data_IF_486293675716
#
_entry.id   IF_486293675716
#
_cell.length_a   1.000
_cell.length_b   1.000
_cell.length_c   1.000
_cell.angle_alpha   90.00
_cell.angle_beta   90.00
_cell.angle_gamma   90.00
#
_symmetry.space_group_name_H-M   'P 1'
#
loop_
_entity.id
_entity.type
_entity.pdbx_description
1 polymer ?
#
# COMPACT_ATOMS: atom_id res chain seq x y z
N UNK A 1 -19.94 0.46 1.85
CA UNK A 1 -19.37 1.10 0.44
C UNK A 1 -18.21 0.92 1.09
N UNK A 2 -16.68 0.62 0.80
CA UNK A 2 -15.16 0.76 0.74
C UNK A 2 -15.23 2.18 0.58
N UNK A 3 -14.15 3.01 1.51
CA UNK A 3 -14.09 3.85 1.24
C UNK A 3 -13.11 4.38 -0.22
N UNK A 4 -12.80 5.98 -0.22
CA UNK A 4 -11.91 5.80 -1.58
C UNK A 4 -10.54 6.98 -1.07
N UNK A 5 -9.35 6.75 -1.02
CA UNK A 5 -8.88 7.84 -1.37
C UNK A 5 -8.63 8.67 -2.33
N UNK A 6 -8.36 10.02 -2.02
CA UNK A 6 -7.64 11.35 -2.80
C UNK A 6 -5.97 11.58 -2.83
N UNK A 7 -6.17 12.33 -3.65
CA UNK A 7 -4.66 12.56 -4.59
C UNK A 7 -5.14 13.93 -4.86
N UNK A 8 -4.24 14.90 -4.09
CA UNK A 8 -4.65 16.25 -3.63
C UNK A 8 -3.34 16.94 -4.93
N UNK A 9 -3.39 18.21 -5.16
CA UNK A 9 -2.19 18.50 -6.46
C UNK A 9 -0.67 19.21 -5.33
N UNK A 10 -1.41 19.50 -3.89
CA UNK A 10 -0.56 19.85 -2.94
C UNK A 10 -0.96 20.23 -1.71
N UNK A 11 -0.14 20.65 -1.16
CA UNK A 11 -0.82 21.27 0.44
C UNK A 11 -1.80 22.49 0.66
N UNK A 12 -2.47 23.27 -0.35
CA UNK A 12 -2.91 24.61 0.02
C UNK A 12 -4.44 23.50 -0.40
N UNK A 13 -4.58 22.44 -0.96
CA UNK A 13 -6.19 21.84 -1.38
C UNK A 13 -6.52 21.38 0.27
N UNK A 14 -5.61 21.52 1.19
CA UNK A 14 -5.45 20.92 2.84
C UNK A 14 -5.59 22.40 4.01
N UNK A 15 -6.51 22.11 5.53
CA UNK A 15 -6.00 22.71 5.92
C UNK A 15 -5.93 22.57 7.36
N UNK A 16 -5.82 23.24 8.48
CA UNK A 16 -5.05 22.57 9.81
C UNK A 16 -4.26 21.42 9.92
N UNK A 17 -3.37 21.23 9.05
CA UNK A 17 -2.69 20.11 9.38
C UNK A 17 -1.70 20.08 10.73
N UNK A 18 -1.53 19.51 11.57
CA UNK A 18 -0.49 19.01 12.00
C UNK A 18 0.84 19.36 11.54
N UNK A 19 2.14 19.28 12.01
CA UNK A 19 3.35 18.96 11.64
C UNK A 19 3.12 17.84 10.79
N UNK A 20 3.32 16.91 12.37
CA UNK A 20 3.78 15.25 11.66
C UNK A 20 2.81 15.34 10.40
N UNK A 21 1.96 15.67 10.31
CA UNK A 21 0.55 15.17 9.19
C UNK A 21 1.47 15.54 7.82
N UNK A 22 2.02 16.85 7.85
CA UNK A 22 2.21 17.60 6.74
C UNK A 22 3.55 17.06 6.34
N UNK A 23 4.46 16.42 7.26
CA UNK A 23 6.18 15.71 7.17
C UNK A 23 5.34 14.65 6.41
N UNK A 24 4.21 13.39 6.88
CA UNK A 24 3.78 12.37 6.36
C UNK A 24 3.59 12.17 4.81
N UNK A 25 2.76 13.28 4.46
CA UNK A 25 2.56 13.43 3.42
C UNK A 25 3.65 14.16 2.00
N UNK A 26 4.18 15.25 3.09
CA UNK A 26 4.95 15.33 1.85
C UNK A 26 6.86 14.12 1.86
N UNK A 27 6.77 13.63 3.00
CA UNK A 27 8.15 12.06 2.79
C UNK A 27 8.20 11.59 1.75
N UNK A 28 9.61 11.04 1.51
CA UNK A 28 9.97 10.35 0.06
C UNK A 28 8.97 8.99 0.30
N UNK A 29 8.10 8.67 0.90
CA UNK A 29 7.31 6.96 1.36
C UNK A 29 6.12 7.57 0.74
N UNK A 30 5.33 8.74 0.54
CA UNK A 30 4.53 9.51 -0.14
C UNK A 30 2.79 8.76 -0.08
N UNK A 31 2.79 7.92 1.80
CA UNK A 31 2.21 7.45 1.89
C UNK A 31 0.48 7.56 1.37
N UNK A 32 -0.49 7.19 1.76
CA UNK A 32 -1.85 7.64 1.96
C UNK A 32 -2.24 8.08 3.08
N UNK A 33 -1.82 9.34 3.93
CA UNK A 33 -2.27 9.66 4.81
C UNK A 33 -3.32 9.85 5.69
N UNK A 34 -4.26 9.49 6.72
CA UNK A 34 -5.83 9.50 7.48
C UNK A 34 -6.11 10.93 7.71
N UNK A 35 -6.75 11.79 7.53
CA UNK A 35 -7.04 12.94 7.73
C UNK A 35 -8.29 13.04 8.18
N UNK A 36 -8.83 13.94 9.52
CA UNK A 36 -9.71 14.13 9.80
C UNK A 36 -10.69 14.94 8.65
N UNK A 37 -11.38 14.82 8.82
CA UNK A 37 -12.21 15.20 7.38
C UNK A 37 -12.54 16.99 6.96
N UNK A 38 -12.39 17.59 8.30
CA UNK A 38 -12.56 18.64 7.67
C UNK A 38 -11.17 19.66 7.40
N UNK A 39 -10.04 18.68 7.24
CA UNK A 39 -8.84 19.54 6.85
C UNK A 39 -8.55 18.90 5.22
N UNK A 40 -9.73 18.61 4.90
CA UNK A 40 -10.05 18.18 3.50
C UNK A 40 -11.77 19.24 2.48
N UNK A 41 -11.54 20.17 2.48
CA UNK A 41 -12.40 21.26 2.24
C UNK A 41 -13.26 20.68 0.96
N UNK A 42 -14.42 20.92 0.40
CA UNK A 42 -14.72 20.67 -0.51
C UNK A 42 -14.96 19.42 -1.28
N UNK A 43 -14.69 18.41 -0.19
CA UNK A 43 -15.15 17.44 -0.82
C UNK A 43 -16.32 16.27 -0.82
N UNK A 44 -17.08 15.64 -1.79
CA UNK A 44 -18.35 15.06 -1.42
C UNK A 44 -18.07 13.86 -0.38
N UNK A 45 -19.28 13.56 0.26
CA UNK A 45 -19.53 13.42 1.50
C UNK A 45 -19.54 11.80 1.21
N UNK A 46 -19.60 11.24 0.02
CA UNK A 46 -19.97 10.43 -0.30
C UNK A 46 -18.13 8.94 -1.06
N UNK A 47 -17.14 10.17 -0.44
CA UNK A 47 -16.01 9.92 -0.86
C UNK A 47 -15.22 8.46 0.51
N UNK A 48 -15.94 8.93 1.68
CA UNK A 48 -15.59 8.17 2.74
C UNK A 48 -17.33 8.82 3.72
N UNK A 49 -18.09 7.48 3.41
CA UNK A 49 -19.70 7.76 3.66
C UNK A 49 -19.47 7.14 5.42
N UNK A 50 -19.76 7.56 6.44
CA UNK A 50 -20.00 7.28 7.61
C UNK A 50 -18.45 7.26 8.72
N UNK A 51 -17.48 8.19 7.76
CA UNK A 51 -16.25 7.45 8.60
C UNK A 51 -15.72 9.21 9.03
N UNK A 52 -14.83 9.28 9.96
CA UNK A 52 -14.61 10.31 10.48
C UNK A 52 -12.83 11.05 9.84
N UNK A 53 -12.72 10.13 9.01
CA UNK A 53 -11.74 10.52 8.29
C UNK A 53 -11.48 10.25 6.63
N UNK A 54 -9.97 10.77 6.06
CA UNK A 54 -10.09 10.59 4.99
C UNK A 54 -9.02 9.87 4.54
N UNK A 55 -8.40 9.13 3.66
CA UNK A 55 -6.98 8.68 2.56
C UNK A 55 -7.15 10.34 1.64
N UNK A 56 -5.72 10.94 1.95
CA UNK A 56 -4.88 11.92 1.63
C UNK A 56 -3.91 11.39 0.83
N UNK A 57 -3.53 11.90 -0.31
CA UNK A 57 -1.88 11.88 -0.55
C UNK A 57 -1.26 12.80 -1.81
N UNK A 58 -0.34 12.75 -2.01
CA UNK A 58 0.38 13.83 -2.74
C UNK A 58 1.00 12.84 -4.10
N UNK A 59 0.84 13.58 -5.02
CA UNK A 59 1.59 12.86 -6.51
C UNK A 59 3.04 12.27 -6.01
N UNK A 60 2.89 10.85 -6.13
CA UNK A 60 4.46 10.56 -6.13
C UNK A 60 5.85 10.11 -7.21
N UNK A 61 4.90 10.43 -8.45
CA UNK A 61 5.97 10.14 -9.74
C UNK A 61 5.41 11.63 -10.73
N UNK A 62 6.22 11.65 -11.76
CA UNK A 62 5.99 12.43 -12.62
C UNK A 62 4.63 12.48 -13.41
N UNK A 63 4.19 12.12 -13.89
CA UNK A 63 2.93 11.37 -14.28
C UNK A 63 2.21 12.35 -13.72
N UNK A 64 1.88 11.47 -12.21
CA UNK A 64 0.81 12.33 -11.51
C UNK A 64 0.93 14.02 -11.03
N UNK A 65 1.97 14.07 -11.03
CA UNK A 65 2.13 15.46 -10.91
C UNK A 65 1.69 16.41 -12.21
N UNK A 66 2.16 16.15 -13.41
CA UNK A 66 1.46 16.35 -14.34
C UNK A 66 0.22 16.31 -14.50
N UNK A 67 -0.12 15.41 -14.14
CA UNK A 67 -2.17 15.15 -14.23
C UNK A 67 -3.05 16.21 -13.46
N UNK A 68 -2.02 15.77 -12.46
CA UNK A 68 -2.93 17.08 -10.72
C UNK A 68 -2.63 18.48 -11.32
N UNK A 69 -1.53 19.25 -11.87
CA UNK A 69 -1.48 20.23 -12.13
C UNK A 69 -2.25 20.61 -13.41
N UNK A 70 -2.68 20.08 -14.52
CA UNK A 70 -3.25 20.26 -15.12
C UNK A 70 -4.94 20.45 -14.92
N UNK A 71 -5.25 19.04 -14.14
CA UNK A 71 -6.85 19.09 -13.69
C UNK A 71 -6.51 20.20 -12.89
N UNK A 72 -5.99 20.38 -11.85
CA UNK A 72 -5.90 21.45 -10.83
C UNK A 72 -7.11 21.31 -9.56
N UNK A 73 -7.60 19.80 -9.52
CA UNK A 73 -8.42 19.70 -8.24
C UNK A 73 -8.01 18.49 -7.62
N UNK A 74 -8.36 18.21 -6.53
CA UNK A 74 -8.64 16.82 -6.00
C UNK A 74 -8.81 15.62 -6.53
N UNK A 75 -8.58 14.34 -6.73
CA UNK A 75 -9.18 13.42 -7.60
C UNK A 75 -8.82 12.35 -7.06
N UNK A 76 -9.90 11.22 -7.12
CA UNK A 76 -10.37 10.03 -6.65
C UNK A 76 -8.96 8.98 -6.82
N UNK A 77 -8.43 8.23 -6.26
CA UNK A 77 -7.18 7.34 -6.74
C UNK A 77 -7.91 6.01 -6.15
N UNK A 78 -8.02 5.27 -7.29
CA UNK A 78 -8.39 3.55 -6.22
C UNK A 78 -7.08 2.89 -7.43
N UNK A 79 -7.08 1.22 -6.71
CA UNK A 79 -6.02 0.48 -7.83
C UNK A 79 -7.48 0.11 -9.19
N UNK A 80 -6.10 -0.47 -9.49
CA UNK A 80 -6.70 -0.33 -11.29
C UNK A 80 -7.38 -2.08 -11.04
N UNK A 81 -8.82 -2.74 -10.58
CA UNK A 81 -8.90 -3.75 -10.55
C UNK A 81 -10.62 -4.09 -10.49
N UNK A 82 -10.95 -4.40 -10.86
CA UNK A 82 -12.44 -5.30 -10.37
C UNK A 82 -12.59 -5.89 -8.98
N UNK A 83 -13.74 -5.32 -8.27
CA UNK A 83 -13.93 -6.14 -7.09
C UNK A 83 -13.52 -7.57 -6.43
N UNK A 84 -12.79 -7.59 -5.62
CA UNK A 84 -12.23 -8.94 -5.15
C UNK A 84 -10.96 -9.09 -5.81
N UNK A 85 -10.58 -8.87 -6.97
CA UNK A 85 -9.69 -9.26 -7.64
C UNK A 85 -8.19 -8.44 -7.43
N UNK A 86 -7.04 -8.89 -7.66
CA UNK A 86 -6.09 -8.26 -7.57
C UNK A 86 -6.11 -7.02 -8.60
N UNK A 87 -5.25 -5.66 -8.47
CA UNK A 87 -4.47 -4.83 -9.34
C UNK A 87 -3.93 -5.69 -10.68
N UNK A 88 -4.35 -5.13 -11.96
CA UNK A 88 -3.72 -5.61 -12.82
C UNK A 88 -2.07 -4.99 -13.03
N UNK A 89 -1.28 -5.46 -13.44
CA UNK A 89 0.03 -4.82 -13.27
C UNK A 89 0.42 -5.16 -15.28
N UNK A 90 -0.45 -5.72 -16.18
CA UNK A 90 0.07 -5.61 -17.62
C UNK A 90 -1.15 -4.77 -18.22
N UNK A 91 0.07 -3.82 -19.56
CA UNK A 91 -1.14 -3.46 -20.23
C UNK A 91 -1.93 -4.20 -21.15
N UNK A 92 -1.89 -5.29 -21.52
CA UNK A 92 -2.55 -6.50 -22.52
C UNK A 92 -3.58 -6.42 -21.69
N UNK A 93 -3.72 -7.20 -20.43
CA UNK A 93 -4.72 -7.55 -19.96
C UNK A 93 -5.67 -6.39 -18.83
N UNK A 94 -4.96 -4.84 -19.13
CA UNK A 94 -5.70 -3.60 -18.53
C UNK A 94 -7.01 -3.70 -19.64
N UNK A 95 -6.93 -3.55 -21.02
CA UNK A 95 -8.45 -3.20 -21.65
C UNK A 95 -9.16 -4.27 -21.14
N UNK A 96 -8.68 -5.62 -21.41
CA UNK A 96 -9.73 -6.72 -21.10
C UNK A 96 -10.29 -6.64 -19.48
N UNK A 97 -9.71 -6.40 -18.69
CA UNK A 97 -10.08 -6.71 -17.29
C UNK A 97 -11.09 -5.62 -16.81
N UNK A 98 -10.71 -4.24 -17.15
CA UNK A 98 -11.22 -2.84 -16.57
C UNK A 98 -12.12 -2.20 -17.73
N UNK A 99 -12.50 -3.15 -19.09
CA UNK A 99 -13.66 -2.80 -20.10
C UNK A 99 -14.42 -2.08 -19.57
N UNK A 100 -15.41 -2.62 -18.63
CA UNK A 100 -16.86 -1.96 -18.04
C UNK A 100 -16.51 -1.36 -16.62
N UNK A 101 -14.67 -0.31 -16.64
CA UNK A 101 -14.61 0.26 -15.16
C UNK A 101 -13.66 1.37 -15.56
N UNK A 102 -13.40 1.85 -16.79
CA UNK A 102 -12.49 2.78 -17.50
C UNK A 102 -12.60 3.21 -19.06
N UNK A 103 -13.17 4.31 -19.01
CA UNK A 103 -13.54 5.38 -20.04
C UNK A 103 -12.19 5.44 -20.96
N UNK A 104 -10.97 5.70 -20.63
CA UNK A 104 -9.66 5.96 -20.98
C UNK A 104 -8.63 5.04 -20.67
N UNK A 105 -7.35 4.72 -20.90
CA UNK A 105 -6.38 3.86 -20.94
C UNK A 105 -4.96 4.70 -20.88
N UNK A 106 -3.88 5.00 -20.15
CA UNK A 106 -2.83 6.11 -20.07
C UNK A 106 -2.14 4.70 -19.63
N UNK A 107 -1.46 4.45 -21.08
CA UNK A 107 -0.74 3.20 -20.64
C UNK A 107 1.16 3.54 -20.50
N UNK A 108 1.65 2.37 -20.32
CA UNK A 108 3.37 3.13 -20.39
C UNK A 108 4.20 1.64 -21.16
N UNK A 109 5.39 1.85 -21.22
CA UNK A 109 6.29 0.75 -22.13
C UNK A 109 7.03 0.42 -20.86
N UNK A 110 6.73 0.69 -19.40
CA UNK A 110 8.23 -0.18 -18.46
C UNK A 110 7.07 -0.81 -17.85
N UNK A 111 7.48 -2.43 -17.80
CA UNK A 111 6.58 -3.10 -17.08
C UNK A 111 6.65 -3.07 -15.41
N UNK A 112 5.69 -3.57 -15.19
CA UNK A 112 5.78 -3.38 -13.42
C UNK A 112 6.01 -5.09 -13.15
N UNK A 113 7.27 -4.94 -12.52
CA UNK A 113 7.46 -6.03 -12.04
C UNK A 113 7.13 -7.06 -10.89
N UNK A 114 6.23 -5.88 -9.87
CA UNK A 114 5.99 -6.35 -8.40
C UNK A 114 5.53 -5.31 -8.13
N UNK A 115 3.82 -5.93 -7.92
CA UNK A 115 2.71 -5.31 -7.01
C UNK A 115 3.44 -4.53 -5.95
N UNK A 116 3.04 -3.20 -5.84
CA UNK A 116 3.13 -2.41 -4.32
C UNK A 116 1.66 -1.70 -4.40
N UNK A 117 1.08 -1.88 -3.07
CA UNK A 117 0.08 -0.86 -2.78
C UNK A 117 0.58 0.71 -2.08
N UNK A 118 0.17 1.17 -1.92
CA UNK A 118 0.30 2.67 -1.21
C UNK A 118 -0.08 2.11 0.01
N UNK A 119 0.97 2.81 0.98
CA UNK A 119 0.87 3.06 2.57
C UNK A 119 0.14 3.54 3.29
N UNK A 120 -0.55 2.99 4.21
CA UNK A 120 -1.46 3.95 4.94
C UNK A 120 -1.18 3.96 6.61
N UNK A 121 -1.05 5.33 6.38
CA UNK A 121 -0.40 6.12 7.74
C UNK A 121 -1.73 6.54 8.54
N UNK A 122 -1.62 7.07 9.45
CA UNK A 122 -2.20 8.21 10.57
C UNK A 122 -1.18 8.30 11.90
N UNK A 123 -0.99 10.14 12.14
CA UNK A 123 -1.10 10.71 13.25
C UNK A 123 -1.63 9.94 14.55
N UNK A 124 -1.28 9.35 15.43
CA UNK A 124 -2.14 9.07 16.65
C UNK A 124 -1.14 9.96 17.70
N UNK A 125 -1.95 9.31 18.82
CA UNK A 125 -1.48 9.86 20.39
C UNK A 125 -0.32 9.40 20.75
N UNK A 126 0.46 8.17 20.39
CA UNK A 126 1.61 7.94 20.46
C UNK A 126 2.89 8.13 18.85
N UNK A 127 2.29 8.86 18.42
CA UNK A 127 3.24 9.14 17.07
C UNK A 127 2.51 8.25 15.60
N UNK A 128 3.08 7.99 14.53
CA UNK A 128 3.12 7.28 13.11
C UNK A 128 1.87 5.81 13.90
N UNK A 129 1.10 5.90 13.69
CA UNK A 129 0.47 4.42 12.73
C UNK A 129 0.45 3.73 11.51
N UNK A 130 1.10 2.77 11.20
CA UNK A 130 1.11 2.35 10.07
C UNK A 130 0.13 1.05 10.16
N UNK A 131 -1.27 1.67 9.17
CA UNK A 131 -1.96 0.11 8.98
C UNK A 131 -1.74 -0.70 7.96
N UNK A 132 -1.36 -0.10 7.14
CA UNK A 132 -0.52 -0.82 5.77
C UNK A 132 0.94 -0.52 5.67
N UNK A 133 1.99 -1.69 5.99
CA UNK A 133 2.76 -1.22 5.42
C UNK A 133 3.27 -1.89 4.04
N UNK A 134 3.81 -0.75 3.11
CA UNK A 134 4.25 -1.06 1.45
C UNK A 134 5.02 -0.38 0.99
N UNK A 135 4.64 0.59 -0.37
CA UNK A 135 5.66 1.43 -1.22
C UNK A 135 6.15 2.59 0.23
N UNK A 136 7.36 2.77 -0.31
CA UNK A 136 8.10 3.91 0.77
C UNK A 136 8.49 3.34 2.10
N UNK A 137 7.79 1.94 2.87
CA UNK A 137 8.30 1.39 3.91
C UNK A 137 9.01 0.09 4.06
N UNK A 138 8.44 -0.70 2.59
CA UNK A 138 9.16 -1.75 1.98
C UNK A 138 10.56 -1.50 1.39
N UNK A 139 11.25 -2.32 1.26
CA UNK A 139 11.95 -3.53 2.16
C UNK A 139 12.77 -3.18 3.68
N UNK A 140 12.77 -1.91 3.95
CA UNK A 140 12.85 -1.22 5.50
C UNK A 140 13.27 -2.09 6.25
N UNK A 141 14.55 -2.40 7.09
CA UNK A 141 14.40 -3.29 8.48
C UNK A 141 13.79 -2.86 9.48
N UNK A 142 13.29 -3.44 10.55
CA UNK A 142 12.69 -3.06 11.62
C UNK A 142 13.59 -3.68 12.48
N UNK A 143 14.49 -2.95 13.67
CA UNK A 143 15.05 -3.60 14.46
C UNK A 143 14.26 -4.02 15.28
N UNK A 144 14.68 -5.42 15.98
CA UNK A 144 14.10 -6.09 17.22
C UNK A 144 15.10 -5.99 18.42
N UNK A 145 14.27 -5.61 20.09
CA UNK A 145 15.21 -5.53 21.01
C UNK A 145 15.89 -7.01 21.41
N UNK A 146 15.32 -8.00 20.78
CA UNK A 146 15.65 -9.43 20.85
C UNK A 146 16.43 -10.02 19.52
N UNK A 147 17.47 -11.09 19.88
CA UNK A 147 18.39 -11.52 19.26
C UNK A 147 17.93 -13.13 18.58
N UNK A 148 17.69 -13.14 17.49
CA UNK A 148 17.53 -14.53 17.06
C UNK A 148 18.85 -15.13 16.40
N UNK A 149 19.01 -16.57 16.76
CA UNK A 149 19.98 -17.14 16.33
C UNK A 149 19.75 -18.01 15.09
N UNK A 150 18.47 -18.14 14.84
CA UNK A 150 18.08 -18.89 13.68
C UNK A 150 17.63 -17.97 12.91
N UNK A 151 16.97 -18.04 11.61
CA UNK A 151 16.40 -17.73 10.96
C UNK A 151 15.28 -17.76 10.51
N UNK A 152 14.16 -16.72 10.59
CA UNK A 152 12.74 -17.16 10.92
C UNK A 152 12.06 -16.54 9.85
N UNK A 153 11.03 -17.56 8.72
CA UNK A 153 10.23 -17.35 8.28
C UNK A 153 9.14 -16.82 8.73
N UNK A 154 8.40 -16.05 8.89
CA UNK A 154 6.92 -16.12 9.35
C UNK A 154 5.97 -15.94 8.15
N UNK A 155 5.03 -17.12 8.02
CA UNK A 155 4.28 -16.96 6.61
C UNK A 155 3.14 -15.87 7.20
N UNK A 156 2.54 -15.08 7.94
CA UNK A 156 1.09 -14.71 8.55
C UNK A 156 0.18 -14.79 8.25
N UNK A 157 -0.95 -14.24 8.08
CA UNK A 157 -2.33 -14.86 8.31
C UNK A 157 -2.87 -14.99 7.25
N UNK A 158 -4.24 -15.29 6.69
CA UNK A 158 -5.37 -14.96 5.21
C UNK A 158 -5.61 -13.18 5.15
N UNK A 159 -6.47 -12.72 5.54
CA UNK A 159 -6.37 -11.32 5.32
C UNK A 159 -5.44 -10.12 6.15
N UNK A 160 -5.31 -9.64 4.35
CA UNK A 160 -4.19 -8.67 4.51
C UNK A 160 -2.75 -8.76 5.12
N UNK A 161 -2.60 -10.17 4.32
CA UNK A 161 -1.25 -11.04 4.06
C UNK A 161 -0.30 -10.17 4.21
N UNK A 162 0.71 -10.31 5.05
CA UNK A 162 2.55 -10.29 4.47
C UNK A 162 2.93 -11.09 5.79
N UNK A 163 4.57 -11.47 4.76
CA UNK A 163 5.23 -12.22 5.41
C UNK A 163 6.32 -11.71 5.94
N UNK A 164 7.33 -12.37 7.01
CA UNK A 164 8.43 -11.24 7.87
C UNK A 164 9.44 -12.53 7.43
N UNK A 165 11.04 -12.58 6.89
CA UNK A 165 12.00 -12.82 7.43
C UNK A 165 12.53 -11.98 8.59
N UNK A 166 12.99 -13.15 9.41
CA UNK A 166 13.89 -12.89 10.51
C UNK A 166 15.11 -13.49 10.72
N UNK A 167 16.08 -12.36 11.02
CA UNK A 167 17.50 -12.07 10.72
C UNK A 167 18.52 -11.90 12.21
N UNK A 168 19.05 -12.29 12.97
CA UNK A 168 19.37 -11.69 14.39
C UNK A 168 18.02 -10.98 14.80
N UNK A 169 18.36 -9.64 14.68
CA UNK A 169 17.72 -8.60 15.70
C UNK A 169 17.33 -7.91 14.74
N UNK A 170 17.09 -8.23 12.86
CA UNK A 170 16.31 -7.68 11.96
C UNK A 170 14.75 -7.88 11.92
N UNK A 171 13.65 -8.07 11.61
CA UNK A 171 12.91 -8.41 11.14
C UNK A 171 12.63 -7.23 9.21
N UNK A 172 12.05 -7.98 8.32
CA UNK A 172 12.12 -7.53 7.10
C UNK A 172 10.70 -8.01 6.32
N UNK A 173 9.54 -7.13 6.74
CA UNK A 173 8.24 -7.64 6.35
C UNK A 173 7.99 -7.50 4.59
N UNK A 174 6.93 -8.01 4.23
CA UNK A 174 6.86 -7.90 2.88
C UNK A 174 6.38 -6.61 3.07
N UNK A 175 5.75 -6.12 1.70
CA UNK A 175 4.83 -5.24 1.37
C UNK A 175 3.33 -6.15 1.37
N UNK A 176 2.01 -5.55 1.40
CA UNK A 176 0.59 -5.88 1.62
C UNK A 176 0.95 -6.83 0.40
N UNK A 177 0.54 -8.04 0.76
CA UNK A 177 0.10 -8.99 -0.56
C UNK A 177 -1.51 -9.02 -0.59
N UNK A 178 -2.34 -9.07 0.53
CA UNK A 178 -4.07 -9.17 0.50
C UNK A 178 -4.17 -10.52 1.10
N UNK A 179 -5.12 -10.85 0.57
CA UNK A 179 -5.95 -11.87 1.03
C UNK A 179 -5.77 -13.28 0.18
N UNK A 180 -5.33 -14.27 0.95
CA UNK A 180 -5.08 -15.33 0.29
C UNK A 180 -5.90 -16.76 0.18
N UNK A 181 -7.22 -16.48 0.40
CA UNK A 181 -8.12 -17.15 0.02
C UNK A 181 -8.23 -16.83 -1.67
N UNK A 182 -8.05 -15.77 -2.22
CA UNK A 182 -7.59 -15.63 -3.63
C UNK A 182 -6.29 -16.37 -4.42
N UNK A 183 -6.85 -16.83 -5.62
CA UNK A 183 -5.60 -17.63 -6.08
C UNK A 183 -4.89 -17.19 -6.93
N UNK A 184 -4.82 -15.88 -7.34
CA UNK A 184 -3.87 -15.09 -7.81
C UNK A 184 -3.37 -14.28 -6.85
N UNK A 185 -3.52 -13.73 -5.40
CA UNK A 185 -2.99 -13.39 -4.04
C UNK A 185 -1.62 -14.38 -4.03
N UNK A 186 -2.47 -15.97 -3.73
CA UNK A 186 -1.36 -17.02 -3.34
C UNK A 186 -0.41 -17.21 -4.42
N UNK A 187 -0.44 -16.79 -5.79
CA UNK A 187 0.44 -16.61 -6.81
C UNK A 187 1.49 -15.77 -6.32
N UNK A 188 0.79 -14.55 -6.15
CA UNK A 188 1.77 -13.55 -5.90
C UNK A 188 2.24 -13.77 -4.37
N UNK A 189 1.80 -14.17 -3.51
CA UNK A 189 2.77 -14.45 -2.28
C UNK A 189 3.95 -15.69 -2.55
N UNK A 190 3.74 -16.27 -3.49
CA UNK A 190 4.81 -17.59 -3.40
C UNK A 190 5.81 -16.61 -4.47
N UNK A 191 5.55 -15.95 -5.21
CA UNK A 191 6.60 -15.07 -6.32
C UNK A 191 7.27 -14.16 -5.12
N UNK A 192 6.13 -13.45 -4.37
CA UNK A 192 7.09 -12.79 -3.71
C UNK A 192 8.37 -13.14 -2.60
N UNK A 193 7.49 -14.30 -1.85
CA UNK A 193 8.79 -14.76 -1.33
C UNK A 193 9.94 -15.43 -1.58
N UNK A 194 9.67 -15.95 -2.88
CA UNK A 194 10.71 -16.50 -3.58
C UNK A 194 11.90 -15.12 -4.23
N UNK A 195 11.08 -13.95 -4.56
CA UNK A 195 12.10 -12.79 -5.06
C UNK A 195 12.96 -12.29 -3.51
N UNK A 196 12.19 -12.35 -2.38
CA UNK A 196 13.06 -11.50 -1.07
C UNK A 196 13.70 -13.15 -0.34
N UNK A 197 13.57 -14.16 -0.65
CA UNK A 197 14.88 -14.86 -0.50
C UNK A 197 16.18 -15.14 -1.40
N UNK A 198 15.42 -14.63 -2.38
CA UNK A 198 16.62 -14.11 -3.87
C UNK A 198 17.71 -13.14 -3.32
N UNK A 199 16.74 -11.78 -3.06
CA UNK A 199 17.62 -10.95 -2.87
C UNK A 199 18.52 -10.58 -1.39
N UNK A 200 17.49 -11.27 -0.24
CA UNK A 200 18.84 -11.25 0.81
C UNK A 200 19.19 -12.44 1.07
N UNK A 201 19.16 -13.31 -0.08
CA UNK A 201 20.44 -14.49 -0.05
C UNK A 201 19.64 -15.44 1.38
N UNK A 202 18.21 -15.48 1.62
CA UNK A 202 17.60 -15.92 3.09
C UNK A 202 17.04 -17.44 2.79
N UNK A 203 17.51 -18.33 3.81
CA UNK A 203 17.37 -19.84 3.93
C UNK A 203 16.52 -19.44 5.22
N UNK A 204 15.30 -20.19 5.34
CA UNK A 204 14.70 -20.33 6.64
C UNK A 204 15.66 -21.80 7.64
N UNK A 205 15.32 -21.32 8.61
CA UNK A 205 15.80 -22.73 9.83
C UNK A 205 14.50 -23.04 10.28
N UNK A 206 13.62 -22.14 10.28
CA UNK A 206 12.23 -22.46 11.06
C UNK A 206 11.42 -21.33 10.12
N UNK A 207 10.48 -22.13 9.98
CA UNK A 207 8.71 -21.45 9.34
C UNK A 207 7.59 -21.57 10.28
N UNK A 208 7.08 -20.24 10.63
CA UNK A 208 6.51 -20.17 11.51
C UNK A 208 5.11 -19.67 10.63
N UNK A 209 4.04 -20.08 11.22
CA UNK A 209 2.61 -20.53 10.11
C UNK A 209 1.32 -20.29 11.26
N UNK A 210 0.23 -19.71 11.01
CA UNK A 210 -1.20 -19.54 12.04
C UNK A 210 -1.33 -21.41 11.40
N UNK A 211 -1.83 -21.81 12.61
CA UNK A 211 -2.22 -23.25 13.25
C UNK A 211 -4.21 -22.74 12.45
N UNK A 212 -4.68 -22.13 11.87
CA UNK A 212 -5.97 -22.15 11.16
C UNK A 212 -6.29 -23.04 10.24
N UNK A 213 -7.18 -23.68 10.34
CA UNK A 213 -6.80 -25.09 9.17
C UNK A 213 -7.31 -24.48 7.55
N UNK A 214 -7.52 -23.04 7.36
CA UNK A 214 -7.83 -22.27 6.38
C UNK A 214 -6.78 -22.08 5.62
N UNK A 215 -5.62 -21.93 6.27
CA UNK A 215 -4.39 -21.72 5.72
C UNK A 215 -3.27 -22.47 5.79
#
# INVERSE_FOLDING_TARGET
TKPLAIMVPDLQFLQDLAPQETELLTSSAAPIVLLAKHKVPNIADNIAPHLQEIGVMLPSNPLQHLLLRTVNRPLVMTSANASGQPPVLKNEYAVEQLNDLADFYLCHNRDILQRADDSLVRVAFDGLETLRRARGYVPDEIPLETQSTKNVLALGSDLKNTFCLLRHNKAILSQHIGDTANEQVRSQLSENLALFQQIYQFKPDIIAVDTHPGY
#
